data_IF_561870731207
#
_entry.id   IF_561870731207
#
_cell.length_a   1.000
_cell.length_b   1.000
_cell.length_c   1.000
_cell.angle_alpha   90.00
_cell.angle_beta   90.00
_cell.angle_gamma   90.00
#
_symmetry.space_group_name_H-M   'P 1'
#
loop_
_entity.id
_entity.type
_entity.pdbx_description
1 polymer ?
#
# COMPACT_ATOMS: atom_id res chain seq x y z
N UNK A 1 -10.85 -0.46 0.14
CA UNK A 1 -9.37 0.48 -0.44
C UNK A 1 -10.39 1.41 -1.71
N UNK A 2 -11.61 2.01 -0.95
CA UNK A 2 -12.38 3.03 -1.08
C UNK A 2 -10.80 4.57 -1.62
N UNK A 3 -11.46 5.14 -2.83
CA UNK A 3 -11.93 4.43 -3.66
C UNK A 3 -11.86 3.97 -4.92
N UNK A 4 -10.86 3.29 -5.07
CA UNK A 4 -9.70 2.11 -5.80
C UNK A 4 -10.60 1.08 -5.73
N UNK A 5 -10.93 0.17 -4.80
CA UNK A 5 -11.43 -0.96 -4.64
C UNK A 5 -12.89 -0.74 -3.40
N UNK A 6 -14.01 -0.84 -4.36
CA UNK A 6 -14.89 -1.27 -2.96
C UNK A 6 -15.29 -2.45 -2.89
N UNK A 7 -16.09 -2.52 -1.45
CA UNK A 7 -16.90 -3.94 -0.84
C UNK A 7 -17.84 -4.63 -2.23
N UNK A 8 -17.44 -6.18 -2.31
CA UNK A 8 -17.60 -6.84 -2.81
C UNK A 8 -17.25 -6.64 -4.56
N UNK A 9 -16.23 -5.63 -4.88
CA UNK A 9 -15.46 -6.01 -5.94
C UNK A 9 -14.73 -7.37 -5.97
N UNK A 10 -15.13 -7.89 -7.07
CA UNK A 10 -14.25 -9.36 -7.66
C UNK A 10 -12.73 -8.64 -8.29
N UNK A 11 -11.83 -9.30 -7.59
CA UNK A 11 -9.93 -8.73 -7.93
C UNK A 11 -9.33 -9.80 -8.65
N UNK A 12 -8.97 -9.73 -9.81
CA UNK A 12 -8.05 -10.46 -10.05
C UNK A 12 -6.63 -10.47 -10.23
N UNK A 13 -5.47 -11.44 -9.38
CA UNK A 13 -4.61 -10.98 -9.44
C UNK A 13 -3.41 -11.78 -10.06
N UNK A 14 -2.45 -11.25 -9.93
CA UNK A 14 -1.43 -11.98 -11.01
C UNK A 14 -0.36 -12.71 -9.72
N UNK A 15 -0.35 -13.75 -9.35
CA UNK A 15 0.44 -14.45 -8.39
C UNK A 15 1.71 -14.88 -8.60
N UNK A 16 2.13 -15.05 -10.29
CA UNK A 16 3.49 -15.11 -10.70
C UNK A 16 4.68 -13.97 -11.30
N UNK A 17 3.50 -12.95 -11.30
CA UNK A 17 4.19 -11.95 -11.74
C UNK A 17 5.32 -11.26 -10.97
N UNK A 18 5.33 -11.64 -9.26
CA UNK A 18 6.40 -11.35 -8.41
C UNK A 18 7.88 -12.08 -8.73
N UNK A 19 8.06 -12.84 -9.12
CA UNK A 19 8.96 -13.86 -9.26
C UNK A 19 9.80 -13.45 -11.01
N UNK A 20 9.20 -12.35 -11.80
CA UNK A 20 10.01 -12.21 -12.98
C UNK A 20 9.86 -10.31 -13.00
N UNK A 21 8.85 -9.65 -12.27
CA UNK A 21 8.62 -8.64 -11.61
C UNK A 21 8.87 -7.82 -10.42
N UNK A 22 9.68 -6.85 -10.53
CA UNK A 22 9.74 -6.28 -8.86
C UNK A 22 8.54 -5.91 -8.74
N UNK A 23 8.07 -5.77 -7.18
CA UNK A 23 7.05 -5.16 -6.80
C UNK A 23 7.29 -2.82 -6.90
N UNK A 24 6.20 -2.51 -7.58
CA UNK A 24 6.55 -1.10 -8.05
C UNK A 24 5.54 -0.44 -6.73
N UNK A 25 6.24 0.76 -6.35
CA UNK A 25 5.43 1.95 -5.65
C UNK A 25 3.84 1.82 -6.32
N UNK A 26 2.85 2.16 -5.67
CA UNK A 26 1.45 2.13 -5.70
C UNK A 26 0.81 1.06 -6.39
N UNK A 27 1.49 -0.28 -6.81
CA UNK A 27 1.11 -1.48 -6.68
C UNK A 27 -0.14 -1.40 -5.75
N UNK A 28 -1.08 -2.60 -6.14
CA UNK A 28 -2.07 -2.29 -4.97
C UNK A 28 -1.51 -4.63 -5.08
N UNK A 29 -1.55 -4.94 -3.93
CA UNK A 29 -1.07 -5.89 -3.32
C UNK A 29 -2.09 -6.67 -2.16
N UNK A 30 -2.21 -8.07 -2.82
CA UNK A 30 -3.11 -9.22 -1.80
C UNK A 30 -1.68 -9.74 -1.06
N UNK A 31 -1.98 -9.69 0.40
CA UNK A 31 -1.02 -10.49 1.35
C UNK A 31 -1.75 -11.37 2.47
N UNK A 32 -0.87 -11.68 2.89
CA UNK A 32 -1.87 -12.96 4.17
C UNK A 32 -1.18 -12.57 5.62
N UNK A 33 -1.46 -12.34 6.46
CA UNK A 33 -1.35 -11.92 8.06
C UNK A 33 -0.91 -13.34 8.62
N UNK A 34 -0.10 -13.00 9.82
CA UNK A 34 0.06 -14.17 10.57
C UNK A 34 -0.91 -15.34 11.11
N UNK A 35 -2.60 -14.76 11.37
CA UNK A 35 -3.80 -14.93 11.69
C UNK A 35 -4.86 -15.85 10.58
N UNK A 36 -3.81 -16.12 9.33
CA UNK A 36 -4.57 -16.76 7.83
C UNK A 36 -4.94 -15.77 6.87
N UNK A 37 -5.43 -14.46 7.59
CA UNK A 37 -6.35 -13.32 6.82
C UNK A 37 -5.88 -12.56 5.34
N UNK A 38 -6.45 -12.50 4.77
CA UNK A 38 -5.98 -11.79 3.83
C UNK A 38 -6.07 -10.20 3.53
N UNK A 39 -5.70 -9.27 3.04
CA UNK A 39 -5.44 -8.12 2.97
C UNK A 39 -4.82 -7.69 1.49
N UNK A 40 -5.62 -6.61 1.51
CA UNK A 40 -5.59 -5.56 0.09
C UNK A 40 -5.42 -4.61 0.34
N UNK A 41 -4.33 -3.75 0.04
CA UNK A 41 -3.26 -2.67 -0.01
C UNK A 41 -2.44 -2.31 -0.59
N UNK A 42 -2.41 -0.82 -1.04
CA UNK A 42 -1.23 -0.17 -1.55
C UNK A 42 0.29 -0.04 -1.34
N UNK A 43 1.21 -1.09 -2.24
CA UNK A 43 2.70 0.08 -1.70
C UNK A 43 3.15 1.34 -1.51
N UNK A 44 3.22 1.94 -0.93
CA UNK A 44 3.63 2.88 -0.10
C UNK A 44 4.99 3.36 0.05
N UNK A 45 5.89 2.40 0.35
CA UNK A 45 7.30 2.09 0.73
C UNK A 45 8.15 0.96 0.31
N UNK A 46 9.02 1.07 -0.29
CA UNK A 46 9.66 0.28 -1.09
C UNK A 46 10.81 -0.12 -0.14
N UNK A 47 11.42 -1.12 -0.49
CA UNK A 47 12.97 -1.50 0.62
C UNK A 47 13.85 -0.42 -0.07
N UNK A 48 14.89 0.21 1.23
CA UNK A 48 16.21 0.86 1.25
C UNK A 48 15.76 2.69 1.90
N UNK A 49 13.95 2.62 1.56
CA UNK A 49 13.06 4.04 1.38
C UNK A 49 12.63 4.80 3.13
N UNK A 50 12.99 5.67 3.36
CA UNK A 50 12.76 6.77 4.44
C UNK A 50 11.47 7.42 3.58
N UNK A 51 10.43 7.08 4.90
CA UNK A 51 8.89 7.46 4.10
C UNK A 51 8.30 8.23 5.63
N UNK A 52 7.74 9.79 4.91
CA UNK A 52 7.03 11.06 5.86
C UNK A 52 6.45 11.76 5.08
N UNK A 53 5.09 11.43 6.33
CA UNK A 53 4.44 12.57 5.67
C UNK A 53 4.15 13.84 6.46
N UNK A 54 3.97 15.03 5.94
CA UNK A 54 4.25 16.26 6.10
C UNK A 54 3.18 17.20 5.62
N UNK A 55 2.27 18.01 6.86
CA UNK A 55 1.19 18.78 5.89
C UNK A 55 0.46 18.09 4.45
N UNK A 56 0.44 16.44 4.93
CA UNK A 56 -0.99 16.26 4.20
C UNK A 56 -0.27 14.95 2.90
N UNK A 57 1.08 15.93 2.90
CA UNK A 57 1.77 15.21 1.93
C UNK A 57 3.06 13.69 2.01
N UNK A 58 3.20 13.12 1.02
CA UNK A 58 3.95 12.00 0.99
C UNK A 58 5.27 12.57 0.52
N UNK A 59 5.98 12.02 1.43
CA UNK A 59 7.67 12.09 0.96
C UNK A 59 8.65 10.86 1.39
N UNK A 60 9.12 10.36 -0.16
CA UNK A 60 10.03 9.38 -0.55
C UNK A 60 11.52 9.49 -0.53
N UNK A 61 12.42 9.49 0.57
CA UNK A 61 13.69 9.75 0.35
C UNK A 61 13.90 11.47 0.51
N UNK A 62 13.08 12.46 1.41
CA UNK A 62 12.84 13.32 1.35
C UNK A 62 12.29 13.97 0.18
N UNK A 63 12.01 13.58 -0.79
CA UNK A 63 11.36 14.10 -2.11
C UNK A 63 9.63 14.09 -1.88
N UNK A 64 8.55 14.76 -2.27
CA UNK A 64 7.52 14.73 -2.29
C UNK A 64 7.38 13.62 -3.48
N UNK A 65 5.99 12.88 -3.16
CA UNK A 65 5.05 12.34 -4.04
C UNK A 65 3.73 12.87 -4.19
N UNK A 66 3.61 12.36 -5.58
CA UNK A 66 1.76 12.74 -5.81
C UNK A 66 1.14 11.41 -5.58
N UNK A 67 0.06 11.68 -4.86
CA UNK A 67 -0.85 10.29 -4.37
C UNK A 67 -2.28 10.45 -5.53
N UNK A 68 -2.20 10.41 -7.07
CA UNK A 68 -2.86 10.46 -7.60
C UNK A 68 -4.57 9.75 -7.41
N UNK A 69 -4.12 8.23 -6.44
CA UNK A 69 -5.37 7.66 -6.40
C UNK A 69 -6.17 8.20 -5.10
N UNK A 70 -5.28 9.25 -4.77
CA UNK A 70 -6.54 9.09 -3.42
C UNK A 70 -7.50 10.63 -3.78
N UNK A 71 -9.07 10.70 -2.96
CA UNK A 71 -9.91 11.78 -3.05
C UNK A 71 -9.11 12.79 -1.93
N UNK A 72 -9.20 13.93 -2.56
CA UNK A 72 -9.29 15.56 -1.35
C UNK A 72 -9.33 15.05 -0.22
N UNK A 73 -10.41 14.29 0.21
CA UNK A 73 -10.92 13.77 1.48
C UNK A 73 -9.87 13.56 2.25
N UNK A 74 -9.50 12.21 1.43
CA UNK A 74 -8.73 11.12 1.76
C UNK A 74 -7.39 11.69 2.26
N UNK A 75 -6.66 12.58 0.73
CA UNK A 75 -5.42 13.17 1.33
C UNK A 75 -5.53 14.16 2.38
N UNK A 76 -6.68 15.29 2.89
CA UNK A 76 -6.56 15.79 4.01
C UNK A 76 -6.68 14.76 5.58
N UNK A 77 -6.78 13.88 5.34
CA UNK A 77 -7.08 12.71 6.50
C UNK A 77 -5.76 12.53 7.02
N UNK A 78 -4.66 12.57 5.87
CA UNK A 78 -3.32 12.42 6.16
C UNK A 78 -2.17 12.96 7.46
N UNK A 79 -1.99 12.38 8.94
CA UNK A 79 -1.80 13.43 9.74
C UNK A 79 0.17 13.10 9.69
N UNK A 80 0.81 13.95 9.96
CA UNK A 80 2.24 14.06 9.86
C UNK A 80 2.74 12.58 11.03
N UNK A 81 3.58 11.70 9.74
CA UNK A 81 3.98 11.05 10.82
C UNK A 81 5.45 10.75 10.23
N UNK A 82 6.50 10.05 10.24
CA UNK A 82 7.17 9.20 9.96
C UNK A 82 7.32 7.95 10.21
N UNK A 83 8.42 6.81 9.45
CA UNK A 83 8.38 5.69 9.85
C UNK A 83 8.91 4.94 10.75
N UNK A 84 9.71 6.11 11.58
CA UNK A 84 10.56 5.44 12.54
C UNK A 84 9.29 5.71 13.72
N UNK A 85 8.44 6.23 13.71
CA UNK A 85 7.48 6.32 14.88
C UNK A 85 6.91 5.22 14.99
N UNK A 86 7.29 4.04 13.83
CA UNK A 86 6.27 2.80 13.61
C UNK A 86 6.61 1.56 13.58
N UNK A 87 8.17 2.13 13.12
CA UNK A 87 9.08 0.44 13.45
C UNK A 87 10.48 1.39 14.18
N UNK A 88 10.96 0.61 14.37
CA UNK A 88 12.72 0.70 14.58
C UNK A 88 13.32 0.97 13.29
N UNK A 89 14.41 1.80 13.30
CA UNK A 89 14.96 2.37 11.75
C UNK A 89 14.15 3.61 11.36
N UNK A 90 14.88 3.94 10.49
CA UNK A 90 14.57 4.88 9.94
C UNK A 90 14.09 4.48 8.04
N UNK A 91 14.06 3.38 7.68
CA UNK A 91 14.34 3.19 6.32
C UNK A 91 13.65 1.23 6.49
N UNK A 92 12.47 1.32 5.45
CA UNK A 92 11.87 -0.07 5.02
C UNK A 92 13.01 -1.00 4.70
N UNK A 93 13.01 -2.30 5.94
CA UNK A 93 14.38 -3.26 5.90
C UNK A 93 14.42 -3.72 4.00
N UNK A 94 15.03 -4.51 3.68
CA UNK A 94 15.48 -5.03 2.58
C UNK A 94 14.27 -6.30 2.55
N UNK A 95 13.48 -6.50 1.65
CA UNK A 95 12.44 -7.36 1.67
C UNK A 95 11.58 -7.51 2.26
N UNK A 96 10.66 -6.07 2.75
CA UNK A 96 9.68 -4.99 3.67
C UNK A 96 9.17 -4.13 2.35
N UNK A 97 7.79 -3.94 2.58
CA UNK A 97 7.12 -3.22 2.23
C UNK A 97 5.99 -2.43 2.97
N UNK A 98 6.28 -1.18 2.97
CA UNK A 98 5.62 0.12 3.74
C UNK A 98 3.97 -0.32 2.72
N UNK A 99 2.52 -0.54 3.61
CA UNK A 99 1.42 -0.21 3.10
C UNK A 99 0.33 0.09 3.51
N UNK A 100 -0.25 0.86 2.48
CA UNK A 100 -1.34 1.87 2.78
C UNK A 100 -2.25 1.53 2.22
N UNK A 101 -3.56 1.94 2.44
CA UNK A 101 -5.32 1.44 2.08
C UNK A 101 -5.75 3.06 1.93
N UNK A 102 -6.43 3.10 0.54
CA UNK A 102 -6.94 4.20 -0.25
C UNK A 102 -7.79 4.95 0.93
N UNK A 103 -8.89 4.38 1.39
CA UNK A 103 -9.62 5.01 2.25
C UNK A 103 -8.74 5.31 3.61
N UNK A 104 -7.86 6.36 3.66
CA UNK A 104 -6.83 6.10 4.99
C UNK A 104 -7.35 6.55 6.16
N UNK A 105 -7.86 7.08 6.36
CA UNK A 105 -9.07 7.16 7.37
C UNK A 105 -9.58 6.34 8.05
N UNK A 106 -10.12 5.14 6.86
CA UNK A 106 -10.71 3.65 8.18
C UNK A 106 -10.11 2.30 7.32
N UNK A 107 -8.86 2.68 7.07
CA UNK A 107 -8.08 1.68 6.69
C UNK A 107 -6.92 1.01 7.90
N UNK A 108 -7.09 -0.12 8.51
CA UNK A 108 -6.14 -1.01 8.95
C UNK A 108 -5.44 -1.19 8.16
N UNK A 109 -3.53 -0.70 8.26
CA UNK A 109 -2.54 -1.05 7.67
C UNK A 109 -1.53 -0.48 8.28
N UNK A 110 -0.18 -0.56 7.55
CA UNK A 110 1.17 -0.83 8.45
C UNK A 110 1.39 0.42 9.10
N UNK A 111 0.58 1.71 9.27
CA UNK A 111 0.13 2.52 10.60
C UNK A 111 -0.18 1.80 11.55
N UNK A 112 -0.76 0.60 11.51
CA UNK A 112 -1.32 0.12 12.98
C UNK A 112 -0.35 -1.37 13.14
N UNK A 113 -0.15 -2.05 11.92
CA UNK A 113 0.73 -3.37 11.89
C UNK A 113 2.26 -3.61 11.60
N UNK A 114 2.76 -2.41 11.44
CA UNK A 114 3.72 -2.17 10.66
C UNK A 114 4.26 -2.92 9.53
N UNK A 115 5.42 -3.16 9.07
CA UNK A 115 6.15 -3.72 7.51
C UNK A 115 5.41 -5.10 7.24
N UNK A 116 5.00 -5.14 5.70
CA UNK A 116 4.97 -6.27 5.35
C UNK A 116 6.70 -7.02 4.71
N UNK A 117 6.99 -8.58 4.73
CA UNK A 117 7.67 -9.19 4.56
C UNK A 117 7.02 -9.60 2.86
N UNK A 118 8.32 -9.55 2.00
CA UNK A 118 7.78 -9.98 0.87
C UNK A 118 7.10 -11.55 0.89
N UNK A 119 7.22 -12.35 1.25
CA UNK A 119 7.17 -13.60 1.30
C UNK A 119 5.17 -13.95 1.49
N UNK A 120 5.15 -12.95 2.50
CA UNK A 120 3.31 -12.79 2.66
C UNK A 120 3.06 -11.91 1.43
N UNK A 121 3.46 -11.45 0.39
CA UNK A 121 2.58 -11.19 -0.62
C UNK A 121 2.16 -12.56 -1.50
N UNK A 122 1.19 -12.14 -1.80
CA UNK A 122 0.16 -13.48 -2.60
C UNK A 122 -0.12 -13.13 -3.67
N UNK A 123 -0.68 -11.95 -4.25
CA UNK A 123 -0.02 -11.24 -5.87
C UNK A 123 -0.38 -9.71 -5.76
N UNK A 124 -0.57 -9.46 -7.36
CA UNK A 124 -0.31 -8.10 -7.46
C UNK A 124 -2.25 -8.05 -8.33
N UNK A 125 -2.96 -7.10 -7.92
CA UNK A 125 -4.10 -6.56 -8.16
C UNK A 125 -4.17 -6.33 -9.26
N UNK A 126 -4.55 -6.58 -11.04
CA UNK A 126 -4.38 -6.33 -11.98
C UNK A 126 -5.90 -5.84 -12.55
N UNK A 127 -6.63 -6.17 -12.11
CA UNK A 127 -8.08 -5.23 -12.58
C UNK A 127 -9.39 -5.92 -11.33
N UNK A 128 -10.36 -5.01 -11.05
CA UNK A 128 -11.56 -5.49 -10.62
C UNK A 128 -12.19 -5.36 -11.16
N UNK A 129 -13.37 -6.46 -11.13
CA UNK A 129 -15.01 -6.52 -11.83
C UNK A 129 -16.15 -6.21 -10.98
N UNK A 130 -17.01 -5.23 -10.96
CA UNK A 130 -18.03 -5.09 -10.16
C UNK A 130 -18.67 -3.26 -10.35
N UNK A 131 -19.74 -2.81 -10.99
CA UNK A 131 -20.49 -3.75 -12.03
C UNK A 131 -19.84 -3.85 -13.50
N UNK A 132 -18.24 -2.97 -13.50
CA UNK A 132 -17.85 -3.14 -14.84
C UNK A 132 -16.31 -3.39 -14.65
N UNK A 133 -15.19 -3.35 -15.72
CA UNK A 133 -14.05 -3.79 -15.62
C UNK A 133 -13.60 -2.55 -15.34
N UNK A 134 -12.44 -2.27 -14.14
CA UNK A 134 -11.26 -1.07 -13.92
C UNK A 134 -10.27 -1.84 -13.72
N UNK A 135 -9.47 -1.18 -14.75
CA UNK A 135 -7.95 -1.95 -14.81
C UNK A 135 -7.06 -1.30 -13.78
N UNK A 136 -6.10 -1.89 -12.72
CA UNK A 136 -5.44 -0.97 -11.54
C UNK A 136 -3.97 -1.11 -12.69
N UNK A 137 -3.82 0.46 -12.45
CA UNK A 137 -2.46 0.35 -13.09
C UNK A 137 -1.72 0.87 -11.60
#
# INVERSE_FOLDING_TARGET
MEPTLYNQDFIVIDTWGYNYRPVERFDIVVFRRKDGTYFVKRVIGLPGEVIDYRNHMLYINGNPVEEIHLTTDEFNMMVDFSLHMIQDGRKVPENHYFLLGDHRSRSFDSRNFGLIHEAQLTGRVMMSYYPTIKWIN
#
